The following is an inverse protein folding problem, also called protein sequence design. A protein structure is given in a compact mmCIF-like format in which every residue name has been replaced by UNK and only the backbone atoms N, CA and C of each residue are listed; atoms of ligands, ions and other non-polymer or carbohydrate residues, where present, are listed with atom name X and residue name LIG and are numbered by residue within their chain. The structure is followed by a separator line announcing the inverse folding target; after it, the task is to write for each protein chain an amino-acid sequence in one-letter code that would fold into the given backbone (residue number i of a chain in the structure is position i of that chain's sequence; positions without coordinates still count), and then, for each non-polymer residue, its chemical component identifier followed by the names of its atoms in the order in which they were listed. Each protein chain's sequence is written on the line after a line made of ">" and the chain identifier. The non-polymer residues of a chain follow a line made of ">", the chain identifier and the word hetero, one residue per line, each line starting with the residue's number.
data_IF_176307170200
#
_entry.id   IF_176307170200
#
_cell.length_a   1.000
_cell.length_b   1.000
_cell.length_c   1.000
_cell.angle_alpha   90.00
_cell.angle_beta   90.00
_cell.angle_gamma   90.00
#
_symmetry.space_group_name_H-M   'P 1'
#
loop_
_entity.id
_entity.type
_entity.pdbx_description
1 polymer ?
#
# COMPACT_ATOMS: atom_id res chain seq x y z
N UNK A 1 15.19 -17.20 -1.02
CA UNK A 1 15.49 -16.36 -2.41
C UNK A 1 15.97 -16.96 -3.61
N UNK A 2 17.50 -17.39 -3.38
CA UNK A 2 18.24 -18.53 -4.57
C UNK A 2 17.20 -18.93 -4.92
N UNK A 3 16.13 -19.83 -4.35
CA UNK A 3 15.70 -20.92 -5.28
C UNK A 3 14.52 -20.18 -6.01
N UNK A 4 13.63 -18.75 -5.01
CA UNK A 4 12.90 -18.34 -6.03
C UNK A 4 13.55 -17.45 -7.48
N UNK A 5 14.90 -16.94 -7.94
CA UNK A 5 15.02 -16.11 -8.78
C UNK A 5 15.90 -17.58 -9.53
N UNK A 6 16.08 -18.52 -9.58
CA UNK A 6 16.27 -19.89 -10.16
C UNK A 6 14.88 -19.70 -10.79
N UNK A 7 13.83 -20.27 -10.23
CA UNK A 7 12.75 -20.18 -10.69
C UNK A 7 12.02 -19.37 -11.66
N UNK A 8 12.43 -17.76 -11.56
CA UNK A 8 12.24 -16.86 -12.09
C UNK A 8 12.96 -16.26 -12.66
N UNK A 9 14.03 -16.63 -13.77
CA UNK A 9 15.23 -15.95 -14.32
C UNK A 9 14.47 -14.49 -14.86
N UNK A 10 13.11 -14.50 -15.65
CA UNK A 10 13.06 -13.37 -16.16
C UNK A 10 12.91 -12.43 -15.25
N UNK A 11 12.18 -12.45 -14.08
CA UNK A 11 12.27 -11.30 -13.22
C UNK A 11 13.74 -11.42 -12.64
N UNK A 12 14.25 -12.65 -11.84
CA UNK A 12 15.31 -11.82 -11.41
C UNK A 12 15.31 -12.18 -9.43
N UNK A 13 16.17 -11.20 -9.53
CA UNK A 13 16.24 -10.30 -7.99
C UNK A 13 15.73 -8.84 -8.30
N UNK A 14 15.28 -8.68 -7.44
CA UNK A 14 14.56 -6.83 -7.45
C UNK A 14 14.94 -6.75 -6.19
N UNK A 15 15.35 -5.38 -5.84
CA UNK A 15 15.50 -4.62 -4.62
C UNK A 15 13.82 -4.68 -3.62
N UNK A 16 14.20 -4.99 -2.66
CA UNK A 16 12.60 -4.80 -1.66
C UNK A 16 12.14 -6.44 -1.69
N UNK A 17 12.63 -7.23 -2.51
CA UNK A 17 11.96 -8.65 -2.54
C UNK A 17 12.18 -9.49 -1.24
N UNK A 18 13.49 -8.79 -0.49
CA UNK A 18 14.23 -9.82 0.67
C UNK A 18 13.27 -9.02 1.77
N UNK A 19 12.60 -7.87 1.80
CA UNK A 19 11.58 -6.96 2.92
C UNK A 19 10.43 -8.05 2.74
N UNK A 20 10.12 -8.48 1.82
CA UNK A 20 8.22 -8.94 1.57
C UNK A 20 8.75 -10.47 1.74
N UNK A 21 9.52 -11.21 2.05
CA UNK A 21 10.29 -12.20 2.10
C UNK A 21 10.45 -12.15 3.61
N UNK A 22 10.92 -11.33 4.79
CA UNK A 22 11.12 -11.86 5.74
C UNK A 22 10.01 -12.05 6.84
N UNK A 23 8.65 -11.48 6.49
CA UNK A 23 7.69 -11.73 7.59
C UNK A 23 7.07 -13.32 7.40
N UNK A 24 7.63 -13.54 6.11
CA UNK A 24 7.37 -15.30 5.65
C UNK A 24 8.13 -16.46 6.41
N UNK A 25 9.34 -15.85 6.42
CA UNK A 25 10.24 -16.45 7.19
C UNK A 25 10.37 -16.28 8.66
N UNK A 26 9.71 -15.29 9.19
CA UNK A 26 9.03 -15.41 10.44
C UNK A 26 8.13 -16.16 11.10
N UNK A 27 7.04 -16.07 10.21
CA UNK A 27 5.68 -17.22 10.53
C UNK A 27 6.14 -18.72 10.19
N UNK A 28 6.65 -19.06 9.33
CA UNK A 28 7.33 -20.98 8.66
C UNK A 28 8.44 -20.94 9.05
N UNK A 29 8.40 -21.96 10.17
CA UNK A 29 9.79 -22.79 10.22
C UNK A 29 9.83 -23.55 9.28
N UNK A 30 8.87 -23.83 7.88
CA UNK A 30 9.48 -24.55 6.91
C UNK A 30 9.93 -23.49 5.35
N UNK A 31 10.65 -23.94 5.10
CA UNK A 31 11.72 -23.21 3.82
C UNK A 31 10.47 -23.43 2.60
N UNK A 32 10.14 -24.58 2.21
CA UNK A 32 9.69 -25.37 1.09
C UNK A 32 8.47 -24.07 1.16
N UNK A 33 7.33 -24.38 2.47
CA UNK A 33 6.18 -23.63 2.50
C UNK A 33 6.53 -21.78 2.11
N UNK A 34 6.93 -21.66 3.22
CA UNK A 34 7.63 -20.37 2.94
C UNK A 34 8.14 -19.65 1.59
N UNK A 35 8.57 -20.79 0.64
CA UNK A 35 8.72 -20.40 -0.62
C UNK A 35 7.70 -20.04 -1.74
N UNK A 36 6.82 -21.57 -1.36
CA UNK A 36 5.81 -21.36 -1.81
C UNK A 36 4.77 -20.18 -1.85
N UNK A 37 4.87 -19.80 -0.08
CA UNK A 37 4.09 -18.33 0.12
C UNK A 37 4.58 -17.75 -0.63
N UNK A 38 5.62 -16.87 -0.78
CA UNK A 38 5.98 -16.17 -0.94
C UNK A 38 6.30 -15.86 -2.44
N UNK A 39 6.14 -17.23 -3.09
CA UNK A 39 6.10 -17.56 -4.69
C UNK A 39 4.66 -16.60 -5.03
N UNK A 40 3.08 -17.48 -4.44
CA UNK A 40 2.21 -16.98 -4.27
C UNK A 40 2.16 -15.21 -4.35
N UNK A 41 2.61 -14.61 -3.35
CA UNK A 41 2.84 -13.59 -2.71
C UNK A 41 3.08 -12.25 -3.93
N UNK A 42 4.09 -13.11 -4.64
CA UNK A 42 5.03 -12.01 -5.57
C UNK A 42 4.09 -12.35 -6.93
N UNK A 43 3.78 -13.26 -7.25
CA UNK A 43 2.40 -13.50 -8.58
C UNK A 43 1.36 -12.43 -8.26
N UNK A 44 0.76 -11.66 -7.05
CA UNK A 44 0.39 -10.58 -6.65
C UNK A 44 0.81 -8.88 -6.62
N UNK A 45 2.29 -8.80 -6.32
CA UNK A 45 2.94 -8.17 -6.17
C UNK A 45 4.06 -7.34 -8.00
N UNK A 46 4.24 -8.58 -8.40
CA UNK A 46 5.21 -8.12 -9.38
C UNK A 46 4.73 -7.30 -10.39
N UNK A 47 3.79 -7.05 -10.89
CA UNK A 47 3.66 -5.59 -11.91
C UNK A 47 3.55 -4.19 -11.30
N UNK A 48 4.50 -4.27 -9.37
CA UNK A 48 4.67 -2.89 -8.60
C UNK A 48 6.04 -2.56 -8.76
N UNK A 49 6.74 -3.93 -9.63
CA UNK A 49 7.70 -3.95 -9.64
C UNK A 49 8.14 -3.17 -10.82
N UNK A 50 10.12 -2.25 -10.83
CA UNK A 50 9.75 -1.54 -12.17
C UNK A 50 9.95 -2.32 -13.47
N UNK A 51 9.62 -1.44 -14.61
CA UNK A 51 9.59 -2.23 -15.80
C UNK A 51 8.06 -2.76 -15.85
N UNK A 52 7.43 -2.48 -15.34
CA UNK A 52 6.21 -2.89 -15.44
C UNK A 52 5.24 -2.04 -15.05
N UNK A 53 4.14 -1.50 -15.18
CA UNK A 53 2.47 -0.42 -14.95
C UNK A 53 2.02 -0.26 -13.88
N UNK A 54 1.77 -2.11 -13.25
CA UNK A 54 1.06 -1.70 -11.82
C UNK A 54 1.25 -1.16 -10.92
N UNK A 55 2.57 -0.48 -10.61
CA UNK A 55 2.82 0.69 -9.91
C UNK A 55 1.85 1.81 -10.29
N UNK A 56 2.04 2.65 -11.44
CA UNK A 56 1.79 4.02 -11.78
C UNK A 56 -0.03 3.32 -11.93
N UNK A 57 -0.70 2.45 -12.09
CA UNK A 57 -1.93 1.98 -11.65
C UNK A 57 -2.49 2.60 -10.26
N UNK A 58 -1.08 2.05 -9.26
CA UNK A 58 -1.78 2.37 -8.25
C UNK A 58 -1.91 3.61 -7.95
N UNK A 59 -0.51 4.36 -8.28
CA UNK A 59 -0.49 5.71 -7.48
C UNK A 59 -1.87 6.68 -8.41
N UNK A 60 -2.17 6.29 -9.68
CA UNK A 60 -3.04 6.84 -10.24
C UNK A 60 -4.39 6.83 -9.85
N UNK A 61 -4.31 5.68 -9.44
CA UNK A 61 -6.26 5.10 -8.85
C UNK A 61 -5.87 5.87 -7.66
N UNK A 62 -4.43 5.57 -6.41
CA UNK A 62 -4.92 6.40 -5.49
C UNK A 62 -5.04 7.89 -5.59
N UNK A 63 -4.64 8.09 -6.26
CA UNK A 63 -4.92 10.06 -6.68
C UNK A 63 -6.16 10.30 -6.95
N UNK A 64 -7.35 9.86 -7.55
CA UNK A 64 -8.56 9.18 -7.95
C UNK A 64 -9.42 9.64 -6.51
N UNK A 65 -9.01 8.24 -6.01
CA UNK A 65 -9.66 8.20 -4.54
C UNK A 65 -9.53 9.33 -3.93
N UNK A 66 -8.26 10.06 -3.53
CA UNK A 66 -7.96 11.09 -2.38
C UNK A 66 -8.73 12.35 -3.18
N UNK A 67 -8.98 12.86 -4.90
CA UNK A 67 -9.59 13.49 -5.44
C UNK A 67 -11.14 13.80 -4.55
N UNK A 68 -11.89 12.29 -4.77
CA UNK A 68 -12.83 11.93 -4.27
C UNK A 68 -13.39 12.31 -2.89
N UNK A 69 -12.43 11.46 -2.13
CA UNK A 69 -12.79 11.52 -0.75
C UNK A 69 -11.98 12.71 0.30
N UNK A 70 -11.43 13.18 -0.35
CA UNK A 70 -10.94 14.85 0.48
C UNK A 70 -10.06 15.94 -0.93
N UNK A 71 -11.21 16.25 -1.18
CA UNK A 71 -10.69 17.42 -2.57
C UNK A 71 -9.64 18.55 -2.42
N UNK A 72 -9.28 18.65 -0.92
CA UNK A 72 -8.75 19.84 0.09
C UNK A 72 -7.49 19.42 0.60
N UNK A 73 -7.16 17.88 0.41
CA UNK A 73 -5.71 17.35 0.48
C UNK A 73 -5.47 17.18 -1.12
N UNK A 74 -5.87 16.78 -1.61
CA UNK A 74 -6.27 16.87 -3.53
C UNK A 74 -5.60 17.91 -3.83
N UNK A 75 -5.87 19.03 -3.65
CA UNK A 75 -5.53 20.27 -4.44
C UNK A 75 -4.32 20.80 -3.77
N UNK A 76 -3.72 20.62 -2.67
CA UNK A 76 -2.73 20.76 -2.02
C UNK A 76 -1.46 20.20 -2.26
N UNK A 77 -1.78 18.62 -2.24
CA UNK A 77 -0.89 17.57 -3.31
C UNK A 77 -0.81 18.50 -4.56
N UNK A 78 -1.86 19.08 -5.71
CA UNK A 78 -1.15 19.19 -6.80
C UNK A 78 -0.94 20.54 -6.87
N UNK A 79 -1.05 21.42 -5.93
CA UNK A 79 -0.05 22.92 -5.90
C UNK A 79 1.14 23.09 -6.23
N UNK A 80 2.03 22.04 -5.62
CA UNK A 80 3.64 21.87 -5.96
C UNK A 80 3.13 20.93 -7.78
N UNK A 81 3.91 21.67 -8.98
CA UNK A 81 3.98 21.72 -10.16
C UNK A 81 4.24 20.43 -10.69
N UNK A 82 4.57 19.36 -10.35
CA UNK A 82 5.59 18.22 -10.70
C UNK A 82 4.67 17.27 -10.04
N UNK A 83 4.21 16.39 -11.30
CA UNK A 83 3.75 14.88 -11.37
C UNK A 83 3.89 13.59 -10.52
N UNK A 84 4.83 14.26 -9.70
CA UNK A 84 5.40 13.49 -8.65
C UNK A 84 4.53 13.32 -7.29
N UNK A 85 3.25 13.78 -7.00
CA UNK A 85 2.75 14.45 -5.93
C UNK A 85 2.77 13.08 -5.22
N UNK A 86 2.27 11.94 -5.45
CA UNK A 86 1.87 10.74 -4.69
C UNK A 86 3.29 9.72 -4.82
N UNK A 87 4.69 9.97 -5.03
CA UNK A 87 5.84 8.97 -4.93
C UNK A 87 5.91 8.83 -3.35
N UNK A 88 5.52 9.36 -3.09
CA UNK A 88 5.65 9.55 -1.08
C UNK A 88 5.39 7.91 -0.85
N UNK A 89 4.14 7.37 -1.81
CA UNK A 89 3.29 6.15 -1.39
C UNK A 89 3.88 4.94 -2.15
N UNK A 90 5.13 5.25 -2.83
CA UNK A 90 5.98 4.38 -3.71
C UNK A 90 6.34 3.41 -3.18
N UNK A 91 6.85 3.22 -1.89
CA UNK A 91 7.38 1.88 -1.05
C UNK A 91 6.15 1.36 -0.58
N UNK A 92 4.94 2.07 -0.02
CA UNK A 92 4.00 1.24 0.54
C UNK A 92 3.55 0.25 -0.07
N UNK A 93 3.38 0.81 -1.97
CA UNK A 93 2.67 -0.70 -3.04
C UNK A 93 3.98 -1.48 -3.24
N UNK A 94 5.31 -1.14 -3.56
CA UNK A 94 5.86 -2.09 -3.80
C UNK A 94 6.24 -2.96 -2.95
N UNK A 95 6.35 -2.18 -1.52
CA UNK A 95 6.77 -3.39 -0.11
C UNK A 95 5.57 -3.92 0.65
N UNK A 96 4.12 -4.22 -0.25
CA UNK A 96 2.98 -4.08 0.19
C UNK A 96 3.04 -3.64 1.88
N UNK A 97 3.32 -2.84 1.83
CA UNK A 97 2.94 -1.83 3.43
C UNK A 97 4.00 -2.58 4.21
N UNK A 98 5.18 -3.21 4.40
CA UNK A 98 6.17 -4.16 5.22
C UNK A 98 6.99 -2.88 6.10
N UNK A 99 7.30 -1.57 5.54
CA UNK A 99 8.13 -1.32 5.98
C UNK A 99 7.77 0.11 6.20
N UNK A 100 6.05 0.35 6.71
CA UNK A 100 5.15 0.87 7.34
C UNK A 100 4.62 0.50 8.37
N UNK A 101 4.93 -0.68 8.73
CA UNK A 101 4.43 -1.90 9.97
C UNK A 101 5.34 -2.72 10.86
N UNK A 102 5.11 -2.75 11.45
CA UNK A 102 5.55 -3.92 12.55
C UNK A 102 4.96 -4.78 12.09
N UNK A 103 6.11 -6.57 12.56
CA UNK A 103 5.35 -7.58 12.02
C UNK A 103 3.96 -8.11 12.62
N UNK A 104 3.42 -7.94 14.21
CA UNK A 104 2.24 -8.22 14.03
C UNK A 104 1.30 -6.81 13.56
N UNK A 105 1.29 -6.08 13.52
CA UNK A 105 0.36 -4.90 11.95
C UNK A 105 0.38 -5.63 11.00
N UNK A 106 1.68 -5.97 10.04
CA UNK A 106 1.66 -6.23 8.96
C UNK A 106 1.02 -7.65 8.16
N UNK A 107 0.82 -8.67 9.59
CA UNK A 107 0.43 -9.60 9.49
C UNK A 107 -1.52 -9.82 9.25
N UNK A 108 -1.66 -8.56 10.29
CA UNK A 108 -3.28 -8.46 10.69
C UNK A 108 -4.06 -7.63 8.88
N UNK A 109 -2.69 -6.71 8.39
CA UNK A 109 -3.01 -6.04 7.38
C UNK A 109 -3.01 -7.03 5.86
N UNK A 110 -1.91 -7.96 5.96
CA UNK A 110 -2.20 -8.84 4.33
C UNK A 110 -3.47 -10.15 4.81
N UNK A 111 -3.77 -10.51 6.00
CA UNK A 111 -5.13 -11.28 5.75
C UNK A 111 -6.32 -10.58 5.35
N UNK A 112 -6.20 -8.90 6.02
CA UNK A 112 -7.15 -8.32 5.38
C UNK A 112 -7.60 -8.03 4.08
N UNK A 113 -6.06 -7.26 3.64
CA UNK A 113 -6.02 -7.30 2.19
C UNK A 113 -6.32 -8.80 1.07
N UNK A 114 -5.82 -9.71 1.90
CA UNK A 114 -6.24 -11.06 0.59
C UNK A 114 -7.68 -11.84 0.94
N UNK A 115 -8.19 -11.09 1.91
CA UNK A 115 -9.52 -11.75 2.50
C UNK A 115 -9.82 -10.90 1.73
N UNK A 116 -9.82 -9.73 1.72
CA UNK A 116 -10.74 -8.28 1.00
C UNK A 116 -10.81 -8.63 -0.58
N UNK A 117 -10.27 -8.91 -1.11
CA UNK A 117 -9.37 -9.04 -2.47
C UNK A 117 -10.56 -10.49 -2.94
N UNK A 118 -11.08 -11.21 -2.09
CA UNK A 118 -12.04 -12.30 -2.01
C UNK A 118 -13.19 -11.89 -2.27
N UNK A 119 -13.51 -11.22 -1.34
CA UNK A 119 -14.81 -10.75 -0.79
C UNK A 119 -16.02 -9.66 -1.28
N UNK A 120 -14.93 -8.60 -1.27
CA UNK A 120 -15.44 -7.32 -2.09
C UNK A 120 -14.90 -6.31 -2.54
N UNK A 121 -13.71 -6.38 -2.82
CA UNK A 121 -12.29 -5.84 -3.84
C UNK A 121 -11.12 -6.32 -3.94
N UNK A 122 -10.87 -6.41 -5.05
CA UNK A 122 -9.37 -6.85 -5.51
C UNK A 122 -8.55 -5.46 -5.49
N UNK A 123 -8.67 -4.49 -4.63
CA UNK A 123 -7.91 -3.13 -4.79
C UNK A 123 -8.07 -2.98 -3.19
N UNK A 124 -8.11 -3.48 -2.04
CA UNK A 124 -8.51 -3.12 -0.50
C UNK A 124 -7.09 -2.47 -0.41
N UNK A 125 -6.07 -2.12 -1.04
CA UNK A 125 -4.70 -1.59 -0.97
C UNK A 125 -4.53 -0.04 -0.76
N UNK A 126 -5.29 0.17 -1.92
CA UNK A 126 -5.61 1.68 -2.48
C UNK A 126 -6.24 2.06 -1.25
N UNK A 127 -7.19 1.52 -0.74
CA UNK A 127 -7.99 1.98 0.50
C UNK A 127 -7.40 1.68 2.04
N UNK A 128 -6.51 1.38 1.86
CA UNK A 128 -5.67 0.99 2.79
C UNK A 128 -4.54 1.88 2.74
N UNK A 129 -4.20 2.62 2.09
CA UNK A 129 -3.23 3.79 1.53
C UNK A 129 -4.09 4.84 1.67
N UNK A 130 -5.31 5.19 0.86
CA UNK A 130 -5.90 5.97 1.56
C UNK A 130 -6.36 6.47 3.02
N UNK A 131 -6.77 5.30 3.80
CA UNK A 131 -6.53 5.55 5.29
C UNK A 131 -5.49 5.93 5.61
N UNK A 132 -4.52 6.07 5.51
CA UNK A 132 -3.16 6.13 5.63
C UNK A 132 -3.00 7.47 5.50
N UNK A 133 -3.17 8.12 4.62
CA UNK A 133 -3.12 9.64 4.21
C UNK A 133 -4.20 10.69 4.87
N UNK A 134 -5.61 9.96 4.72
CA UNK A 134 -6.54 10.79 5.49
C UNK A 134 -6.90 10.50 7.03
N UNK A 135 -6.23 9.63 7.86
CA UNK A 135 -5.86 9.52 8.88
C UNK A 135 -4.71 10.32 9.92
N UNK A 136 -3.98 11.30 9.43
CA UNK A 136 -3.31 12.20 9.21
C UNK A 136 -3.79 13.58 9.06
N UNK A 137 -4.73 13.87 8.35
CA UNK A 137 -5.41 14.91 7.44
C UNK A 137 -4.98 16.14 8.27
N UNK A 138 -5.36 16.09 9.61
CA UNK A 138 -5.56 17.25 10.08
C UNK A 138 -4.19 17.81 10.22
N UNK A 139 -3.01 16.94 10.34
CA UNK A 139 -1.34 17.00 10.39
C UNK A 139 -0.98 17.42 9.22
N UNK A 140 -1.25 16.69 8.20
CA UNK A 140 -0.76 17.18 6.92
C UNK A 140 -1.53 18.40 6.27
N UNK A 141 -2.49 18.94 7.02
CA UNK A 141 -3.37 20.57 6.46
C UNK A 141 -3.15 21.68 7.41
N UNK A 142 -2.78 21.17 8.56
CA UNK A 142 -2.22 21.82 10.10
C UNK A 142 -1.09 22.75 9.49
N UNK A 143 -0.06 21.56 9.03
CA UNK A 143 1.32 21.91 8.87
C UNK A 143 1.61 22.44 7.35
N UNK A 144 0.91 22.26 6.19
CA UNK A 144 0.53 22.67 5.43
C UNK A 144 1.80 21.88 4.30
N UNK A 145 1.78 20.67 4.53
CA UNK A 145 3.12 20.00 4.20
C UNK A 145 3.54 19.77 2.98
N UNK A 146 4.44 19.81 2.59
CA UNK A 146 4.48 20.04 1.16
C UNK A 146 4.98 17.90 0.84
N UNK A 147 5.46 17.94 -0.31
CA UNK A 147 5.95 16.46 -0.74
C UNK A 147 7.18 16.00 0.04
N UNK A 148 8.09 16.62 -0.03
CA UNK A 148 9.63 16.62 0.61
C UNK A 148 8.51 16.09 2.75
N UNK A 149 7.89 16.91 2.66
CA UNK A 149 7.36 17.07 4.62
C UNK A 149 6.32 15.56 4.45
N UNK A 150 6.13 15.76 3.17
CA UNK A 150 5.33 14.13 3.62
C UNK A 150 6.04 12.55 3.74
N UNK A 151 7.21 12.91 2.71
CA UNK A 151 8.43 11.88 2.78
C UNK A 151 8.67 11.76 4.43
N UNK A 152 9.28 12.97 4.95
CA UNK A 152 10.06 13.05 6.16
C UNK A 152 8.66 12.40 7.15
N UNK A 153 7.42 12.63 6.92
CA UNK A 153 6.42 12.27 8.27
C UNK A 153 6.08 10.75 7.97
N UNK A 154 5.51 10.53 7.13
CA UNK A 154 5.68 8.78 7.13
C UNK A 154 6.83 8.04 7.78
N UNK A 155 7.92 8.43 7.00
CA UNK A 155 8.91 7.61 7.19
C UNK A 155 9.74 7.78 9.01
N UNK A 156 9.41 8.57 9.55
CA UNK A 156 8.83 9.00 10.53
C UNK A 156 7.81 7.91 12.16
N UNK A 157 7.02 7.78 10.89
CA UNK A 157 5.90 7.17 11.31
C UNK A 157 5.69 5.76 11.13
N UNK A 158 6.45 5.27 10.52
CA UNK A 158 7.35 3.78 10.33
C UNK A 158 6.66 3.01 11.84
N UNK A 159 6.13 2.09 11.67
CA UNK A 159 5.61 1.05 12.20
C UNK A 159 5.39 1.62 14.05
N UNK A 160 4.89 3.03 13.53
CA UNK A 160 4.11 3.46 14.76
C UNK A 160 2.34 3.74 14.75
N UNK A 161 2.17 3.59 13.09
CA UNK A 161 1.04 3.64 12.46
C UNK A 161 -0.30 2.57 13.65
N UNK A 162 -1.32 3.37 14.13
CA UNK A 162 -2.76 2.19 14.38
C UNK A 162 -3.42 1.39 13.39
N UNK A 163 -2.96 0.20 13.22
CA UNK A 163 -3.33 -0.82 12.02
C UNK A 163 -5.06 -1.12 12.27
N UNK A 164 -5.42 -1.14 13.78
CA UNK A 164 -7.05 -1.25 13.93
C UNK A 164 -7.67 0.15 13.27
N UNK A 165 -7.28 1.12 14.07
CA UNK A 165 -7.60 2.39 13.34
C UNK A 165 -8.02 2.66 11.43
N UNK A 166 -6.31 2.19 10.96
CA UNK A 166 -6.37 2.11 9.53
C UNK A 166 -7.55 0.88 8.87
N UNK A 167 -7.46 -0.14 9.32
CA UNK A 167 -8.20 -0.79 9.22
C UNK A 167 -9.42 -0.89 8.80
N UNK A 168 -9.81 0.02 10.01
CA UNK A 168 -11.51 0.46 10.36
C UNK A 168 -11.84 1.51 8.94
N UNK A 169 -11.05 2.94 9.11
CA UNK A 169 -10.96 3.70 8.19
C UNK A 169 -10.93 3.33 6.88
N UNK A 170 -10.14 2.08 6.37
CA UNK A 170 -9.84 1.24 4.69
C UNK A 170 -11.36 0.99 4.15
N UNK A 171 -11.94 0.32 5.58
CA UNK A 171 -13.32 0.03 5.20
C UNK A 171 -14.63 0.70 5.28
N UNK A 172 -14.51 1.69 6.12
CA UNK A 172 -15.49 3.01 5.59
C UNK A 172 -15.25 3.46 4.28
N UNK A 173 -13.64 4.21 4.17
CA UNK A 173 -14.16 4.21 2.61
C UNK A 173 -14.33 3.62 1.72
N UNK A 174 -14.33 1.85 1.53
CA UNK A 174 -15.19 1.31 0.56
C UNK A 174 -16.43 1.31 0.97
N UNK A 175 -17.01 1.52 1.83
CA UNK A 175 -18.29 1.53 1.93
C UNK A 175 -18.76 2.68 1.51
N UNK A 176 -18.42 4.01 2.05
CA UNK A 176 -18.76 5.00 1.29
C UNK A 176 -18.85 5.50 -0.04
N UNK A 177 -17.70 4.79 -0.74
CA UNK A 177 -17.78 4.93 -2.64
C UNK A 177 -18.99 3.79 -2.83
N UNK A 178 -18.85 2.96 -2.17
CA UNK A 178 -19.95 1.47 -2.66
C UNK A 178 -21.32 2.50 -2.82
N UNK A 179 -21.67 3.22 -1.66
CA UNK A 179 -22.65 3.61 -1.14
C UNK A 179 -22.95 5.13 -2.73
N UNK A 180 -21.94 5.80 -2.70
CA UNK A 180 -21.60 7.03 -4.19
C UNK A 180 -22.08 6.10 -5.05
N UNK A 181 -21.29 4.94 -5.58
CA UNK A 181 -21.73 4.84 -6.94
C UNK A 181 -22.81 4.22 -7.10
N UNK A 182 -24.00 3.47 -6.24
CA UNK A 182 -25.07 3.04 -5.74
C UNK A 182 -26.12 4.58 -5.91
N UNK A 183 -25.84 5.72 -5.51
CA UNK A 183 -27.07 6.66 -5.35
C UNK A 183 -26.08 7.40 -7.01
N UNK A 184 -26.05 6.97 -7.87
CA UNK A 184 -25.34 7.32 -9.34
C UNK A 184 -25.97 6.10 -9.87
N UNK A 185 -26.72 5.52 -9.87
CA UNK A 185 -27.61 4.50 -10.63
C UNK A 185 -29.00 4.85 -10.48
#
# INVERSE_FOLDING_TARGET
>A
MVTYVRRNLDDGYIQGMCDILAPLLVIFEDEALALECFTMLMSRLRENFPQRSGMDHCLMNLRSLIQVVDPQIFSMLTSTSDFTHLYFSYRWFLLDFKRELSYDSIFRVWETIWAAARTFSPHFSLFFALAMVTNYRDVIIGNNMDFTDMIKFFNEMAERHDCNRLLAAARAHVKCLQNLVQHLR
#
